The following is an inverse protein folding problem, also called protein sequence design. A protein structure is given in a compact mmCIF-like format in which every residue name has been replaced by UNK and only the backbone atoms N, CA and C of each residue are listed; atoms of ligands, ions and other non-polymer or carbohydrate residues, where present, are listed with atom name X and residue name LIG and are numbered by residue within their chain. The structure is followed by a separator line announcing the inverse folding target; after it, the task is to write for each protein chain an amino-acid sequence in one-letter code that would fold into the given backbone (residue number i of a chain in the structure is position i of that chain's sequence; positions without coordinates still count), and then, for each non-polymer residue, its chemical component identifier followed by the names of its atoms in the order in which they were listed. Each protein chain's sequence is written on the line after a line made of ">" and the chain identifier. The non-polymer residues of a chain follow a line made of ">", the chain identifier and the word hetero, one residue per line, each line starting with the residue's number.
data_IF_393562512436
#
_entry.id   IF_393562512436
#
_cell.length_a   1.000
_cell.length_b   1.000
_cell.length_c   1.000
_cell.angle_alpha   90.00
_cell.angle_beta   90.00
_cell.angle_gamma   90.00
#
_symmetry.space_group_name_H-M   'P 1'
#
loop_
_entity.id
_entity.type
_entity.pdbx_description
1 polymer ?
#
# COMPACT_ATOMS: atom_id res chain seq x y z
N UNK A 1 14.57 -6.56 -5.93
CA UNK A 1 14.63 -8.15 -5.67
C UNK A 1 15.61 -8.30 -4.87
N UNK A 2 17.16 -8.21 -4.65
CA UNK A 2 17.80 -8.45 -3.44
C UNK A 2 17.27 -8.09 -2.10
N UNK A 3 17.00 -7.21 -2.04
CA UNK A 3 16.55 -6.73 -0.59
C UNK A 3 15.13 -7.49 0.19
N UNK A 4 14.55 -7.13 -1.19
CA UNK A 4 13.05 -7.87 -0.76
C UNK A 4 13.17 -9.32 -0.28
N UNK A 5 14.19 -10.19 -1.00
CA UNK A 5 14.18 -11.71 -0.97
C UNK A 5 15.00 -11.54 0.82
N UNK A 6 16.00 -10.54 0.64
CA UNK A 6 16.62 -10.64 2.27
C UNK A 6 15.70 -10.57 3.45
N UNK A 7 14.93 -9.61 3.24
CA UNK A 7 13.46 -9.12 3.97
C UNK A 7 12.96 -10.41 4.03
N UNK A 8 12.02 -10.90 3.05
CA UNK A 8 11.09 -12.57 3.19
C UNK A 8 12.06 -13.60 4.40
N UNK A 9 13.58 -13.64 3.96
CA UNK A 9 14.20 -14.74 4.55
C UNK A 9 14.22 -14.53 6.25
N UNK A 10 14.98 -13.26 6.29
CA UNK A 10 14.78 -12.54 7.84
C UNK A 10 13.83 -12.70 8.45
N UNK A 11 12.24 -12.19 7.65
CA UNK A 11 11.22 -11.49 8.27
C UNK A 11 10.24 -13.05 8.57
N UNK A 12 10.79 -14.28 7.80
CA UNK A 12 10.06 -16.04 8.36
C UNK A 12 10.02 -16.06 9.82
N UNK A 13 11.30 -15.82 10.65
CA UNK A 13 11.36 -16.68 11.77
C UNK A 13 10.38 -15.61 12.69
N UNK A 14 10.10 -14.44 12.13
CA UNK A 14 9.88 -13.16 13.10
C UNK A 14 8.36 -13.53 12.87
N UNK A 15 7.68 -14.39 12.17
CA UNK A 15 6.04 -14.73 12.01
C UNK A 15 5.15 -14.60 12.90
N UNK A 16 6.08 -16.07 13.48
CA UNK A 16 5.32 -16.18 15.32
C UNK A 16 5.34 -15.35 16.18
N UNK A 17 6.81 -14.84 16.50
CA UNK A 17 6.30 -13.68 17.74
C UNK A 17 5.80 -13.12 17.45
N UNK A 18 5.63 -11.86 16.30
CA UNK A 18 4.92 -11.22 15.56
C UNK A 18 2.89 -10.91 15.71
N UNK A 19 3.10 -12.61 15.24
CA UNK A 19 1.43 -13.19 15.32
C UNK A 19 1.25 -13.11 16.78
N UNK A 20 1.51 -13.27 17.67
CA UNK A 20 1.56 -13.59 19.25
C UNK A 20 1.06 -12.49 19.58
N UNK A 21 2.17 -11.47 19.37
CA UNK A 21 1.83 -9.89 19.65
C UNK A 21 0.86 -9.28 18.89
N UNK A 22 0.45 -9.77 18.06
CA UNK A 22 -0.89 -9.11 17.44
C UNK A 22 -2.14 -9.58 18.01
N UNK A 23 -2.30 -10.57 18.33
CA UNK A 23 -3.18 -12.00 18.62
C UNK A 23 -2.78 -12.45 20.29
N UNK A 24 -3.75 -11.81 21.43
CA UNK A 24 -3.78 -11.74 22.63
C UNK A 24 -4.19 -13.14 23.03
N UNK A 25 -3.88 -14.44 23.36
CA UNK A 25 -4.66 -15.28 23.60
C UNK A 25 -5.34 -16.60 23.24
N UNK A 26 -5.65 -16.43 21.97
CA UNK A 26 -6.45 -17.27 21.39
C UNK A 26 -5.41 -18.04 20.07
N UNK A 27 -4.89 -19.17 20.43
CA UNK A 27 -4.49 -20.05 20.00
C UNK A 27 -4.66 -20.17 18.38
N UNK A 28 -5.71 -20.37 17.78
CA UNK A 28 -6.37 -20.97 16.51
C UNK A 28 -6.09 -20.01 16.04
N UNK A 29 -6.15 -18.47 16.13
CA UNK A 29 -5.99 -17.04 15.51
C UNK A 29 -4.74 -16.64 15.10
N UNK A 30 -4.00 -17.09 16.47
CA UNK A 30 -2.47 -16.92 16.58
C UNK A 30 -1.93 -17.47 15.40
N UNK A 31 -2.53 -19.05 15.11
CA UNK A 31 -2.10 -19.69 13.96
C UNK A 31 -2.38 -19.18 12.53
N UNK A 32 -3.71 -18.75 12.34
CA UNK A 32 -4.26 -18.41 11.28
C UNK A 32 -3.68 -16.57 10.73
N UNK A 33 -3.29 -15.84 11.77
CA UNK A 33 -2.32 -14.94 11.97
C UNK A 33 -0.72 -15.13 11.03
N UNK A 34 -0.09 -16.40 11.87
CA UNK A 34 1.26 -16.89 11.66
C UNK A 34 1.18 -16.84 10.15
N UNK A 35 -0.04 -18.06 9.71
CA UNK A 35 0.21 -18.10 8.52
C UNK A 35 -0.08 -17.10 7.27
N UNK A 36 -1.04 -16.30 7.30
CA UNK A 36 -1.27 -15.58 6.42
C UNK A 36 0.17 -13.94 6.81
N UNK A 37 0.85 -13.42 7.44
CA UNK A 37 1.97 -13.34 7.78
C UNK A 37 2.92 -13.79 7.11
N UNK A 38 3.26 -15.33 7.02
CA UNK A 38 4.48 -15.93 6.24
C UNK A 38 3.97 -15.98 4.93
N UNK A 39 3.18 -16.00 4.07
CA UNK A 39 2.74 -15.94 3.14
C UNK A 39 3.23 -14.63 2.48
N UNK A 40 2.56 -13.62 3.11
CA UNK A 40 2.31 -12.26 2.86
C UNK A 40 4.03 -11.66 2.72
N UNK A 41 4.95 -11.89 3.38
CA UNK A 41 6.45 -12.50 4.16
C UNK A 41 7.02 -12.78 2.85
N UNK A 42 6.74 -13.81 1.97
CA UNK A 42 7.04 -14.63 0.75
C UNK A 42 6.79 -13.62 -0.37
N UNK A 43 5.90 -13.51 -0.19
CA UNK A 43 4.87 -12.50 -1.35
C UNK A 43 5.51 -10.88 -1.38
N UNK A 44 6.17 -10.51 -0.48
CA UNK A 44 6.70 -9.36 -0.62
C UNK A 44 7.68 -8.89 -1.23
N UNK A 45 8.51 -9.54 -1.97
CA UNK A 45 9.22 -9.17 -3.07
C UNK A 45 8.98 -8.92 -4.56
N UNK A 46 7.63 -9.73 -4.48
CA UNK A 46 6.39 -9.52 -5.75
C UNK A 46 5.81 -8.54 -5.89
N UNK A 47 5.54 -8.20 -4.16
CA UNK A 47 4.32 -7.10 -4.33
C UNK A 47 5.20 -5.63 -4.33
N UNK A 48 6.33 -5.79 -3.70
CA UNK A 48 7.19 -4.54 -3.91
C UNK A 48 7.48 -3.89 -4.88
N UNK A 49 8.35 -5.32 -5.97
CA UNK A 49 8.33 -4.76 -7.47
C UNK A 49 7.13 -4.49 -8.07
N UNK A 50 5.90 -5.00 -7.78
CA UNK A 50 4.47 -4.14 -8.18
C UNK A 50 4.28 -2.78 -8.55
N UNK A 51 4.51 -2.61 -7.01
CA UNK A 51 4.62 -1.28 -6.42
C UNK A 51 5.52 -0.57 -7.34
N UNK A 52 6.91 -0.77 -7.46
CA UNK A 52 7.78 -0.13 -8.00
C UNK A 52 7.64 0.27 -9.60
N UNK A 53 7.17 -1.01 -10.19
CA UNK A 53 6.57 -0.42 -11.57
C UNK A 53 5.49 0.61 -11.51
N UNK A 54 4.25 0.59 -10.88
CA UNK A 54 3.56 1.43 -10.56
C UNK A 54 3.91 2.77 -10.81
N UNK A 55 5.06 3.28 -9.84
CA UNK A 55 5.89 4.81 -9.82
C UNK A 55 6.59 4.61 -10.97
N UNK A 56 7.42 3.76 -11.87
CA UNK A 56 8.06 3.84 -12.77
C UNK A 56 7.44 3.99 -13.96
N UNK A 57 5.63 3.63 -14.13
CA UNK A 57 5.13 3.73 -15.00
C UNK A 57 4.75 5.16 -15.07
N UNK A 58 4.34 5.58 -13.66
CA UNK A 58 3.81 7.07 -13.64
C UNK A 58 4.90 8.44 -13.91
N UNK A 59 6.14 7.95 -13.81
CA UNK A 59 7.68 8.51 -14.06
C UNK A 59 7.76 8.84 -15.38
N UNK A 60 7.55 7.35 -16.42
CA UNK A 60 7.59 7.59 -17.89
C UNK A 60 6.37 8.19 -18.45
N UNK A 61 5.61 9.00 -17.78
CA UNK A 61 4.37 9.73 -18.19
C UNK A 61 3.48 8.89 -18.90
N UNK A 62 3.21 7.34 -18.34
CA UNK A 62 2.01 6.78 -18.47
C UNK A 62 1.19 6.20 -16.94
N UNK A 63 0.64 7.14 -16.65
CA UNK A 63 -0.29 7.24 -15.60
C UNK A 63 -1.28 6.45 -15.66
N UNK A 64 -2.01 6.40 -17.15
CA UNK A 64 -3.24 5.06 -17.31
C UNK A 64 -2.71 3.73 -17.21
N UNK A 65 -1.51 3.78 -17.87
CA UNK A 65 -0.67 2.05 -17.21
C UNK A 65 -0.55 1.64 -16.21
N UNK A 66 -0.36 2.36 -15.30
CA UNK A 66 0.10 2.43 -13.72
C UNK A 66 -1.23 2.14 -12.77
N UNK A 67 -2.15 2.90 -13.45
CA UNK A 67 -3.83 2.85 -12.83
C UNK A 67 -4.97 1.39 -13.63
N UNK A 68 -4.10 1.06 -14.50
CA UNK A 68 -4.58 -0.01 -15.27
C UNK A 68 -3.91 -1.39 -14.70
N UNK A 69 -2.44 -1.45 -14.44
CA UNK A 69 -1.64 -2.53 -13.72
C UNK A 69 -2.57 -2.63 -12.12
N UNK A 70 -2.60 -1.32 -11.23
CA UNK A 70 -3.55 -1.95 -9.90
C UNK A 70 -4.84 -1.86 -10.05
N UNK A 71 -5.62 -1.36 -10.99
CA UNK A 71 -6.79 -2.22 -11.37
C UNK A 71 -7.16 -3.81 -11.36
N UNK A 72 -5.86 -4.08 -12.46
CA UNK A 72 -5.93 -5.40 -12.74
C UNK A 72 -5.38 -6.29 -11.77
N UNK A 73 -4.54 -5.61 -10.54
CA UNK A 73 -3.87 -6.75 -9.59
C UNK A 73 -5.31 -6.72 -8.06
N UNK A 74 -6.08 -5.51 -8.30
CA UNK A 74 -7.04 -5.53 -7.17
C UNK A 74 -7.85 -6.50 -7.70
N UNK A 75 -8.61 -6.53 -9.01
CA UNK A 75 -9.59 -7.50 -9.20
C UNK A 75 -8.97 -8.35 -9.32
N UNK A 76 -7.82 -8.66 -10.06
CA UNK A 76 -7.90 -10.35 -9.61
C UNK A 76 -7.41 -11.07 -8.12
N UNK A 77 -7.19 -10.26 -6.92
CA UNK A 77 -7.01 -10.34 -6.09
C UNK A 77 -8.37 -10.47 -5.29
N UNK A 78 -9.31 -9.72 -5.53
CA UNK A 78 -10.62 -9.96 -5.37
C UNK A 78 -11.04 -11.38 -5.84
N UNK A 79 -11.23 -11.50 -7.14
CA UNK A 79 -11.26 -12.98 -7.67
C UNK A 79 -10.96 -14.02 -7.23
N UNK A 80 -9.89 -13.96 -6.50
CA UNK A 80 -8.86 -15.01 -6.13
C UNK A 80 -9.11 -14.97 -4.53
N UNK A 81 -9.62 -14.15 -3.77
CA UNK A 81 -9.93 -13.99 -2.63
C UNK A 81 -11.11 -14.88 -2.31
N UNK A 82 -12.19 -14.39 -3.52
CA UNK A 82 -13.61 -15.18 -3.02
C UNK A 82 -13.21 -16.56 -3.41
N UNK A 83 -12.23 -17.22 -4.67
CA UNK A 83 -12.28 -18.26 -4.98
C UNK A 83 -11.66 -19.19 -3.30
N UNK A 84 -10.40 -18.60 -3.23
CA UNK A 84 -9.89 -19.55 -2.07
C UNK A 84 -10.53 -19.60 -0.55
N UNK A 85 -11.03 -18.55 -0.47
CA UNK A 85 -12.20 -18.34 0.78
C UNK A 85 -13.33 -18.87 0.50
N UNK A 86 -13.50 -19.74 -0.88
CA UNK A 86 -15.57 -20.17 -0.96
C UNK A 86 -15.17 -21.36 -0.87
N UNK A 87 -14.09 -21.77 -1.94
CA UNK A 87 -13.60 -23.36 -2.66
C UNK A 87 -12.54 -23.80 -2.19
N UNK A 88 -11.88 -23.66 -1.75
CA UNK A 88 -10.91 -24.07 -1.10
C UNK A 88 -10.49 -24.13 0.46
N UNK A 89 -9.39 -24.94 0.98
CA UNK A 89 -9.23 -25.11 2.10
C UNK A 89 -8.39 -24.18 2.79
N UNK A 90 -7.59 -23.37 1.70
CA UNK A 90 -6.52 -22.44 2.37
C UNK A 90 -7.09 -21.40 3.34
N UNK A 91 -8.41 -21.01 3.14
CA UNK A 91 -8.92 -20.02 4.01
C UNK A 91 -8.51 -18.57 3.88
N UNK A 92 -8.06 -18.53 5.36
CA UNK A 92 -6.87 -16.75 5.66
C UNK A 92 -5.82 -16.75 4.38
N UNK A 93 -5.40 -18.07 4.89
CA UNK A 93 -4.06 -18.13 3.60
C UNK A 93 -3.88 -17.70 2.50
N UNK A 94 -4.58 -18.15 1.66
CA UNK A 94 -5.50 -17.88 0.42
C UNK A 94 -5.69 -16.76 0.51
N UNK A 95 -6.44 -15.61 1.19
CA UNK A 95 -6.50 -14.22 0.97
C UNK A 95 -5.00 -13.34 0.84
N UNK A 96 -3.85 -13.71 2.04
CA UNK A 96 -2.78 -13.75 1.87
C UNK A 96 -1.98 -14.05 0.17
N UNK A 97 -2.11 -15.14 0.03
CA UNK A 97 -1.92 -15.62 -1.61
C UNK A 97 -2.54 -14.73 -2.55
N UNK A 98 -4.15 -14.77 -2.42
CA UNK A 98 -4.25 -13.89 -3.72
C UNK A 98 -3.93 -12.48 -3.81
N UNK A 99 -3.14 -11.86 -2.53
CA UNK A 99 -2.68 -10.58 -2.81
C UNK A 99 -1.37 -10.66 -3.68
N UNK A 100 -0.28 -11.81 -3.61
CA UNK A 100 0.97 -12.13 -3.97
C UNK A 100 0.36 -12.55 -5.30
N UNK A 101 -0.53 -13.16 -5.91
CA UNK A 101 -0.72 -13.16 -7.14
C UNK A 101 -1.67 -12.24 -8.20
N UNK A 102 -1.94 -11.74 -7.05
CA UNK A 102 -2.75 -10.02 -7.94
C UNK A 102 -1.63 -9.80 -8.52
N UNK A 103 -0.46 -9.19 -7.60
CA UNK A 103 0.58 -8.76 -8.22
C UNK A 103 1.60 -8.91 -8.98
N UNK A 104 1.52 -10.82 -8.99
CA UNK A 104 2.25 -11.75 -10.08
C UNK A 104 2.05 -11.77 -11.36
N UNK A 105 0.36 -11.61 -11.79
CA UNK A 105 -0.50 -11.54 -12.59
C UNK A 105 -0.33 -9.94 -13.29
N UNK A 106 -0.63 -9.01 -12.47
CA UNK A 106 -0.01 -7.28 -13.31
C UNK A 106 0.99 -7.74 -13.49
N UNK A 107 2.16 -8.33 -13.22
CA UNK A 107 3.38 -7.81 -13.43
C UNK A 107 3.92 -8.80 -15.10
N UNK A 108 3.17 -9.81 -15.20
CA UNK A 108 2.60 -10.11 -16.60
C UNK A 108 2.36 -9.23 -17.39
N UNK A 109 1.56 -7.83 -17.20
CA UNK A 109 1.19 -7.34 -18.05
C UNK A 109 2.40 -6.10 -18.06
N UNK A 110 3.01 -6.10 -17.26
CA UNK A 110 4.20 -5.09 -17.13
C UNK A 110 5.41 -5.69 -18.13
N UNK A 111 5.72 -6.95 -18.54
CA UNK A 111 6.70 -7.57 -19.08
C UNK A 111 6.01 -7.59 -20.32
N UNK A 112 5.00 -7.28 -21.07
CA UNK A 112 4.83 -7.19 -22.48
C UNK A 112 4.63 -5.69 -22.42
N UNK A 113 4.45 -4.05 -21.59
CA UNK A 113 5.12 -3.27 -22.01
C UNK A 113 6.64 -2.75 -22.16
N UNK A 114 7.12 -4.08 -21.30
CA UNK A 114 8.73 -3.50 -21.24
C UNK A 114 9.05 -3.93 -22.34
N UNK A 115 8.66 -5.32 -23.34
CA UNK A 115 8.79 -5.66 -24.89
C UNK A 115 8.33 -4.69 -25.32
N UNK A 116 7.79 -3.38 -24.93
CA UNK A 116 7.06 -2.30 -26.40
C UNK A 116 8.43 -1.56 -26.89
N UNK A 117 8.48 -1.11 -28.28
CA UNK A 117 8.66 0.20 -28.57
C UNK A 117 8.76 1.01 -27.72
N UNK A 118 7.47 1.37 -26.98
CA UNK A 118 7.24 2.74 -26.42
C UNK A 118 7.66 2.97 -25.00
N UNK A 119 8.55 1.81 -24.65
CA UNK A 119 9.52 2.04 -23.19
C UNK A 119 11.31 2.88 -23.54
N UNK A 120 10.83 4.02 -22.70
CA UNK A 120 12.26 4.42 -22.12
C UNK A 120 13.32 3.98 -21.36
N UNK A 121 12.88 3.06 -20.68
CA UNK A 121 13.32 2.14 -19.93
C UNK A 121 14.71 0.95 -20.40
N UNK A 122 15.80 1.40 -19.87
CA UNK A 122 16.42 0.64 -20.42
C UNK A 122 17.36 -0.53 -18.77
N UNK A 123 17.27 -1.55 -19.34
CA UNK A 123 18.28 -1.99 -17.94
C UNK A 123 19.69 -1.70 -18.18
N UNK A 124 20.20 -1.73 -17.05
CA UNK A 124 21.73 -1.11 -17.46
C UNK A 124 21.97 -2.36 -16.11
N UNK A 125 23.42 -2.61 -16.50
CA UNK A 125 24.01 -3.34 -14.81
C UNK A 125 24.81 -2.42 -14.52
N UNK A 126 24.70 -3.05 -13.32
CA UNK A 126 24.93 -1.73 -11.69
C UNK A 126 26.09 -2.49 -11.87
N UNK A 127 27.37 -1.66 -11.78
CA UNK A 127 28.89 -1.12 -11.09
C UNK A 127 28.74 -0.64 -10.28
N UNK A 128 30.06 -0.95 -9.83
CA UNK A 128 30.42 -0.70 -8.39
C UNK A 128 30.34 0.86 -8.01
N UNK A 129 30.43 1.71 -9.09
CA UNK A 129 30.04 3.25 -8.79
C UNK A 129 28.67 3.88 -8.80
N UNK A 130 27.84 2.55 -9.50
CA UNK A 130 26.32 3.33 -8.65
C UNK A 130 25.78 2.90 -7.64
N UNK A 131 26.50 2.44 -6.92
CA UNK A 131 26.40 2.08 -4.77
C UNK A 131 26.29 4.00 -4.58
N UNK A 132 26.50 4.94 -5.11
CA UNK A 132 26.43 6.12 -4.75
C UNK A 132 24.69 6.45 -4.63
N UNK A 133 24.16 6.09 -6.18
CA UNK A 133 23.01 6.70 -5.78
C UNK A 133 22.36 4.77 -5.22
N UNK A 134 22.51 4.05 -4.70
CA UNK A 134 21.42 3.24 -4.14
C UNK A 134 21.47 3.73 -2.68
N UNK A 135 22.63 4.20 -2.34
CA UNK A 135 22.59 5.30 -0.96
C UNK A 135 21.87 6.51 -0.64
N UNK A 136 21.77 6.62 -1.94
CA UNK A 136 20.92 7.98 -1.93
C UNK A 136 19.25 7.84 -2.19
N UNK A 137 19.30 6.49 -2.75
CA UNK A 137 17.51 6.06 -2.88
C UNK A 137 17.29 5.73 -1.30
N UNK A 138 17.96 4.75 -0.63
CA UNK A 138 17.99 4.11 0.26
C UNK A 138 17.85 5.63 1.38
N UNK A 139 18.30 6.59 1.74
CA UNK A 139 18.74 7.85 2.51
C UNK A 139 16.51 8.75 2.34
N UNK A 140 16.53 8.81 0.73
CA UNK A 140 15.45 9.32 0.54
C UNK A 140 14.06 8.73 0.80
N UNK A 141 14.11 6.97 1.21
CA UNK A 141 13.29 6.24 1.35
C UNK A 141 13.01 6.00 3.36
N UNK A 142 13.56 6.98 3.93
CA UNK A 142 14.25 6.82 5.35
C UNK A 142 12.46 7.34 6.09
N UNK A 143 11.85 8.45 5.11
CA UNK A 143 10.92 9.42 6.08
C UNK A 143 9.69 8.74 5.64
N UNK A 144 9.74 8.03 4.56
CA UNK A 144 8.61 6.88 3.94
C UNK A 144 8.70 5.78 4.87
N UNK A 145 9.53 4.99 5.70
CA UNK A 145 9.70 4.29 6.19
C UNK A 145 9.33 4.20 7.55
N UNK A 146 9.73 5.72 8.08
CA UNK A 146 9.49 6.44 9.33
C UNK A 146 7.94 6.53 9.33
N UNK A 147 7.03 6.91 8.55
CA UNK A 147 5.94 7.49 8.32
C UNK A 147 5.11 6.00 8.47
N UNK A 148 5.81 4.59 7.62
CA UNK A 148 5.13 3.94 7.96
C UNK A 148 5.08 3.08 9.41
N UNK A 149 6.37 3.01 9.55
CA UNK A 149 6.86 2.50 10.92
C UNK A 149 5.77 3.61 12.30
N UNK A 150 5.39 4.24 12.16
CA UNK A 150 4.29 5.58 13.07
C UNK A 150 3.03 4.62 12.32
N UNK A 151 2.45 4.76 11.76
CA UNK A 151 1.00 4.63 11.41
C UNK A 151 1.30 2.70 12.23
N UNK A 152 2.12 2.06 11.78
CA UNK A 152 1.97 0.58 12.45
C UNK A 152 1.95 0.77 14.08
N UNK A 153 2.88 1.44 14.77
CA UNK A 153 2.84 1.80 16.47
C UNK A 153 1.44 2.71 16.67
N UNK A 154 1.11 3.15 15.58
CA UNK A 154 -0.35 3.86 16.07
C UNK A 154 -1.34 3.29 15.99
N UNK A 155 -1.91 2.04 14.98
CA UNK A 155 -2.87 0.85 14.99
C UNK A 155 -2.96 0.05 16.17
N UNK A 156 -1.56 -0.44 16.60
CA UNK A 156 -1.09 -1.38 17.69
C UNK A 156 -0.98 -0.73 19.14
N UNK A 157 -1.54 0.45 19.16
CA UNK A 157 -1.15 1.14 20.55
C UNK A 157 -3.11 1.30 20.55
N UNK A 158 -3.43 1.72 19.26
CA UNK A 158 -5.38 2.34 19.47
C UNK A 158 -5.72 0.98 19.28
N UNK A 159 -5.40 0.18 18.88
CA UNK A 159 -6.04 -1.21 19.01
C UNK A 159 -5.95 -1.75 20.72
N UNK A 160 -4.95 -2.05 20.88
CA UNK A 160 -4.39 -1.89 22.40
C UNK A 160 -5.15 -1.25 23.70
N UNK A 161 -5.44 -0.37 23.19
CA UNK A 161 -5.66 0.44 24.38
C UNK A 161 -7.38 0.30 24.13
N UNK A 162 -8.19 0.47 22.92
CA UNK A 162 -9.67 0.17 22.96
C UNK A 162 -10.01 -1.51 23.37
N UNK A 163 -9.14 -2.11 23.30
CA UNK A 163 -9.28 -3.25 23.28
C UNK A 163 -9.56 -3.74 24.75
N UNK A 164 -8.56 -2.83 25.95
CA UNK A 164 -8.29 -2.82 27.26
C UNK A 164 -9.54 -2.19 27.83
N UNK A 165 -9.63 -1.07 27.41
CA UNK A 165 -10.57 0.22 28.13
C UNK A 165 -12.63 -0.58 27.60
N UNK A 166 -12.43 -0.87 26.41
CA UNK A 166 -13.77 -0.55 26.10
C UNK A 166 -14.31 -2.27 25.70
N UNK A 167 -13.17 -3.08 25.07
CA UNK A 167 -13.63 -4.13 24.88
C UNK A 167 -13.94 -4.31 23.06
N UNK A 168 -14.91 -5.54 23.10
CA UNK A 168 -14.80 -5.95 21.47
C UNK A 168 -16.17 -4.79 20.54
N UNK A 169 -17.03 -4.16 21.69
CA UNK A 169 -18.33 -3.43 21.17
C UNK A 169 -17.02 -2.02 21.02
N UNK A 170 -16.28 -1.56 21.44
CA UNK A 170 -15.28 -0.43 21.22
C UNK A 170 -14.56 -0.58 20.05
N UNK A 171 -13.96 -1.95 19.79
CA UNK A 171 -13.30 -1.96 18.27
C UNK A 171 -13.97 -2.18 16.93
N UNK A 172 -15.49 -2.83 17.22
CA UNK A 172 -16.33 -2.86 15.98
C UNK A 172 -16.72 -1.54 15.98
N UNK A 173 -17.05 -0.07 16.70
CA UNK A 173 -17.42 1.21 16.18
C UNK A 173 -15.79 1.52 15.97
N UNK A 174 -14.71 1.42 15.97
CA UNK A 174 -13.63 2.21 15.80
C UNK A 174 -13.11 1.74 14.40
N UNK A 175 -13.41 0.02 14.13
CA UNK A 175 -13.32 -0.46 12.73
C UNK A 175 -13.87 0.42 11.60
N UNK A 176 -15.45 0.28 11.83
CA UNK A 176 -16.57 1.38 11.30
C UNK A 176 -15.67 2.74 10.94
N UNK A 177 -15.69 3.53 11.83
CA UNK A 177 -14.51 4.46 11.95
C UNK A 177 -13.22 5.12 10.73
N UNK A 178 -12.35 3.93 11.33
CA UNK A 178 -11.49 3.42 10.34
C UNK A 178 -11.58 3.23 9.04
N UNK A 179 -12.43 2.66 8.71
CA UNK A 179 -12.96 2.47 7.20
C UNK A 179 -13.64 3.60 6.27
N UNK A 180 -14.18 4.46 7.46
CA UNK A 180 -14.40 6.03 7.06
C UNK A 180 -13.58 6.41 6.14
N UNK A 181 -12.64 6.60 6.86
CA UNK A 181 -11.27 7.18 6.85
C UNK A 181 -10.49 6.87 5.69
N UNK A 182 -10.59 5.23 6.01
CA UNK A 182 -9.73 5.13 4.67
C UNK A 182 -10.17 5.20 3.50
N UNK A 183 -11.79 5.47 3.28
CA UNK A 183 -12.44 6.08 2.16
C UNK A 183 -11.62 7.84 1.98
N UNK A 184 -12.01 8.25 2.78
CA UNK A 184 -11.18 9.85 2.86
C UNK A 184 -9.74 9.80 2.17
N UNK A 185 -9.15 9.04 3.13
CA UNK A 185 -7.56 8.80 2.69
C UNK A 185 -7.37 8.14 1.04
N UNK A 186 -8.27 7.25 0.56
CA UNK A 186 -8.54 6.75 -0.82
C UNK A 186 -8.60 8.32 -1.99
N UNK A 187 -9.47 9.37 -1.66
CA UNK A 187 -9.38 10.24 -2.19
C UNK A 187 -8.95 11.28 -2.14
N UNK A 188 -7.99 11.44 -1.26
CA UNK A 188 -6.81 12.56 -0.77
C UNK A 188 -5.56 11.94 -1.14
N UNK A 189 -5.37 10.52 -1.27
CA UNK A 189 -4.29 9.97 -1.78
C UNK A 189 -4.19 10.16 -3.26
N UNK A 190 -5.11 10.22 -3.95
CA UNK A 190 -5.05 10.55 -5.50
C UNK A 190 -4.32 11.91 -5.42
N UNK A 191 -5.32 12.66 -5.17
CA UNK A 191 -4.79 14.13 -4.46
C UNK A 191 -2.70 14.25 -4.71
N UNK A 192 -2.44 14.28 -3.66
CA UNK A 192 -0.86 13.79 -3.04
C UNK A 192 -0.35 12.76 -3.99
N UNK A 193 -0.94 11.85 -4.45
CA UNK A 193 0.06 11.19 -5.44
C UNK A 193 0.53 11.75 -6.53
N UNK A 194 -0.04 12.52 -6.79
CA UNK A 194 0.66 13.29 -8.54
C UNK A 194 1.12 14.42 -8.23
N UNK A 195 2.07 14.44 -6.45
CA UNK A 195 2.59 15.91 -6.37
C UNK A 195 4.23 15.29 -6.50
N UNK A 196 4.59 14.30 -6.03
CA UNK A 196 5.83 14.27 -5.91
C UNK A 196 6.14 13.92 -7.33
N UNK A 197 5.18 13.64 -8.56
CA UNK A 197 6.08 13.25 -9.84
C UNK A 197 6.11 14.59 -10.77
N UNK A 198 5.38 15.16 -10.45
CA UNK A 198 5.07 16.44 -10.83
C UNK A 198 6.00 17.73 -10.17
N UNK A 199 6.29 17.52 -8.79
CA UNK A 199 7.21 17.97 -8.36
C UNK A 199 8.84 17.89 -8.58
N UNK A 200 8.95 16.61 -8.97
CA UNK A 200 10.47 16.46 -9.67
C UNK A 200 10.59 16.82 -11.04
N UNK A 201 9.67 16.70 -12.08
CA UNK A 201 9.74 17.43 -12.80
C UNK A 201 10.26 18.94 -12.80
N UNK A 202 9.52 19.64 -12.37
CA UNK A 202 9.58 21.23 -12.09
C UNK A 202 10.57 21.54 -10.93
N UNK A 203 11.25 20.20 -10.75
CA UNK A 203 12.30 20.41 -9.50
C UNK A 203 13.45 20.44 -10.52
N UNK A 204 13.88 19.12 -11.32
CA UNK A 204 14.63 18.86 -12.74
C UNK A 204 14.78 20.02 -13.29
N UNK A 205 14.20 21.63 -13.74
CA UNK A 205 13.60 22.03 -14.45
C UNK A 205 14.44 23.13 -13.66
N UNK A 206 14.33 23.51 -12.34
CA UNK A 206 14.64 24.54 -11.40
C UNK A 206 13.98 25.45 -11.56
N UNK A 207 12.38 25.42 -11.86
CA UNK A 207 11.26 25.90 -11.36
C UNK A 207 11.04 25.95 -10.30
N UNK A 208 11.41 26.65 -9.25
CA UNK A 208 10.43 26.37 -7.95
C UNK A 208 9.28 27.20 -7.53
N UNK A 209 8.96 28.13 -8.70
CA UNK A 209 7.93 28.95 -9.16
C UNK A 209 6.63 28.16 -9.39
N UNK A 210 6.66 27.37 -10.46
CA UNK A 210 5.86 26.26 -11.05
C UNK A 210 5.50 24.91 -9.45
N UNK A 211 6.45 25.25 -8.75
CA UNK A 211 6.31 24.16 -7.71
C UNK A 211 5.52 24.62 -5.99
N UNK A 212 5.53 25.89 -5.81
CA UNK A 212 5.26 26.66 -5.20
C UNK A 212 3.49 26.83 -5.75
N UNK A 213 3.08 27.14 -7.15
CA UNK A 213 2.09 27.01 -7.67
C UNK A 213 1.22 26.12 -7.38
N UNK A 214 1.71 24.91 -7.97
CA UNK A 214 1.62 23.47 -8.04
C UNK A 214 1.35 22.87 -6.33
N UNK A 215 1.88 23.22 -5.56
CA UNK A 215 1.67 23.00 -4.30
C UNK A 215 0.38 24.12 -3.07
N UNK A 216 0.18 25.03 -3.96
CA UNK A 216 -1.12 25.71 -3.46
C UNK A 216 -2.16 25.64 -3.65
N UNK A 217 -2.08 24.93 -5.21
CA UNK A 217 -3.52 24.25 -6.07
C UNK A 217 -3.80 23.24 -5.59
N UNK A 218 -2.85 22.15 -5.45
CA UNK A 218 -3.11 20.73 -4.40
C UNK A 218 -3.63 21.37 -3.03
N UNK A 219 -3.03 21.97 -2.32
CA UNK A 219 -3.46 22.33 -1.16
C UNK A 219 -5.11 22.84 -1.36
N UNK A 220 -5.60 23.68 -1.90
CA UNK A 220 -6.94 24.20 -2.09
C UNK A 220 -7.64 23.05 -2.70
N UNK A 221 -7.30 22.68 -3.50
CA UNK A 221 -7.96 21.04 -3.62
C UNK A 221 -8.80 20.58 -3.06
N UNK A 222 -7.59 19.89 -2.14
CA UNK A 222 -7.53 18.92 -1.00
C UNK A 222 -8.44 19.25 0.16
N UNK A 223 -8.59 20.83 0.26
CA UNK A 223 -9.33 21.36 1.11
C UNK A 223 -10.79 21.07 0.71
N UNK A 224 -10.67 21.96 -0.38
CA UNK A 224 -12.40 21.63 -1.00
C UNK A 224 -12.95 20.35 -1.09
N UNK A 225 -11.92 19.11 -1.24
CA UNK A 225 -12.53 17.61 -1.46
C UNK A 225 -13.33 17.40 -0.14
N UNK A 226 -12.07 17.81 1.04
CA UNK A 226 -12.49 17.39 1.84
C UNK A 226 -13.19 17.76 3.16
N UNK A 227 -13.90 19.21 2.78
CA UNK A 227 -15.00 19.61 2.93
C UNK A 227 -16.19 18.92 2.54
N UNK A 228 -16.52 19.17 0.94
CA UNK A 228 -17.10 17.58 0.58
C UNK A 228 -17.85 16.63 1.07
N UNK A 229 -16.08 15.59 1.33
CA UNK A 229 -16.12 14.58 2.15
C UNK A 229 -17.19 14.73 3.46
N UNK A 230 -16.82 15.60 4.47
CA UNK A 230 -17.04 15.89 5.58
C UNK A 230 -18.58 16.30 5.69
N UNK A 231 -19.27 17.27 4.51
CA UNK A 231 -20.22 17.55 4.62
C UNK A 231 -21.36 16.29 4.02
N UNK A 232 -20.95 15.47 3.22
CA UNK A 232 -21.41 14.08 3.19
C UNK A 232 -21.88 13.10 4.12
N UNK A 233 -20.21 13.08 4.66
CA UNK A 233 -20.13 12.06 6.12
C UNK A 233 -21.32 12.91 7.31
N UNK A 234 -21.63 13.90 7.30
CA UNK A 234 -22.35 14.18 8.38
C UNK A 234 -23.86 14.20 8.20
N UNK A 235 -24.22 14.54 6.64
CA UNK A 235 -25.36 14.24 5.99
C UNK A 235 -25.84 12.80 5.88
N UNK A 236 -25.05 11.66 5.90
CA UNK A 236 -25.68 10.35 5.69
C UNK A 236 -25.04 9.02 6.71
N UNK A 237 -24.58 10.68 8.36
CA UNK A 237 -24.29 9.61 9.28
C UNK A 237 -25.08 8.38 9.75
N UNK A 238 -26.39 8.22 9.51
CA UNK A 238 -27.14 7.32 9.78
C UNK A 238 -26.90 5.95 9.20
N UNK A 239 -27.11 6.33 7.49
CA UNK A 239 -27.10 5.69 6.39
C UNK A 239 -25.90 4.75 6.85
N UNK A 240 -24.23 5.30 7.04
CA UNK A 240 -23.65 4.80 6.92
C UNK A 240 -23.48 3.70 8.40
N UNK A 241 -23.80 4.19 9.53
CA UNK A 241 -24.12 3.23 10.57
C UNK A 241 -24.54 1.86 10.40
N UNK A 242 -25.53 1.91 9.53
CA UNK A 242 -26.45 1.11 9.23
C UNK A 242 -26.04 -0.42 8.33
N UNK A 243 -25.19 0.31 7.44
CA UNK A 243 -24.52 -0.33 6.60
C UNK A 243 -23.29 -1.01 6.66
N UNK A 244 -22.69 -0.61 8.13
CA UNK A 244 -21.63 -1.66 8.97
C UNK A 244 -22.28 -2.23 10.56
#
# INVERSE_FOLDING_TARGET
>A
LVVGIIFSICALPAAEPVARLLVSGDGVLTGYTRDYIRVSMLGAPVIGIGLMMVNYLGVENHPELASAYLIAANVINLVLDYIFLRYTPLGITGASLSTVLGFLFAMVVFLFYIRSDKRNISFVRLNAKDFGIVKEAVITGVPMLVFMATNFVKALGLNTIIMNQIGEDGMAVFTVCDNVLLIVEMLTGGIIGVIPNVAGILFGEKDYVGIRVLCKKMLKYSYIVLAVIFVLIMLFTEQITIMF
#
